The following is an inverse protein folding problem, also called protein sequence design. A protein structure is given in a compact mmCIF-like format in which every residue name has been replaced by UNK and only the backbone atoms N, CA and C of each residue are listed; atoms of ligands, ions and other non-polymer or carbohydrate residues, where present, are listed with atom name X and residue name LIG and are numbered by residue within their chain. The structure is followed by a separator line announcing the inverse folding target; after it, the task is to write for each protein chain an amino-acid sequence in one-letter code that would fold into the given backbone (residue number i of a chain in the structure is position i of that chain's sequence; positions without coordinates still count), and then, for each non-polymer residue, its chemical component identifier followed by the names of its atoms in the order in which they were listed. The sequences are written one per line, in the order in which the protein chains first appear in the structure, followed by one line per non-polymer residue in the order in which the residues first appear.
data_IF_066632714060
#
_entry.id   IF_066632714060
#
_cell.length_a   1.000
_cell.length_b   1.000
_cell.length_c   1.000
_cell.angle_alpha   90.00
_cell.angle_beta   90.00
_cell.angle_gamma   90.00
#
_symmetry.space_group_name_H-M   'P 1'
#
loop_
_entity.id
_entity.type
_entity.pdbx_description
1 polymer ?
#
# COMPACT_ATOMS: atom_id res chain seq x y z
N UNK A 1 32.57 -0.20 -15.08
CA UNK A 1 31.21 -1.00 -14.78
C UNK A 1 29.80 -0.24 -14.40
N UNK A 2 28.74 -0.53 -15.45
CA UNK A 2 27.30 -0.30 -14.70
C UNK A 2 27.02 -1.36 -13.50
N UNK A 3 26.53 -0.43 -12.26
CA UNK A 3 26.20 -0.82 -11.49
C UNK A 3 24.13 -1.66 -11.88
N UNK A 4 24.45 -2.78 -11.81
CA UNK A 4 22.68 -3.45 -11.68
C UNK A 4 21.90 -3.86 -10.83
N UNK A 5 21.21 -2.75 -10.36
CA UNK A 5 20.05 -3.09 -9.43
C UNK A 5 18.95 -4.14 -9.59
N UNK A 6 18.47 -4.61 -8.85
CA UNK A 6 17.30 -5.91 -8.66
C UNK A 6 15.96 -4.95 -9.00
N UNK A 7 15.78 -3.95 -8.76
CA UNK A 7 14.99 -3.44 -8.81
C UNK A 7 14.79 -1.84 -8.71
N UNK A 8 15.37 -1.06 -9.01
CA UNK A 8 15.36 0.61 -9.09
C UNK A 8 13.87 1.13 -9.37
N UNK A 9 13.51 2.02 -9.11
CA UNK A 9 11.78 2.46 -8.99
C UNK A 9 12.07 3.12 -10.60
N UNK A 10 10.53 2.66 -11.42
CA UNK A 10 10.60 3.35 -12.49
C UNK A 10 9.70 4.40 -12.48
N UNK A 11 10.02 5.53 -12.76
CA UNK A 11 9.70 6.39 -12.97
C UNK A 11 8.64 6.79 -14.61
N UNK A 12 7.11 6.80 -14.55
CA UNK A 12 6.37 7.03 -15.88
C UNK A 12 6.32 8.59 -16.81
N UNK A 13 6.94 9.14 -15.74
CA UNK A 13 6.44 10.82 -16.41
C UNK A 13 5.83 12.03 -15.86
N UNK A 14 4.89 11.05 -15.23
CA UNK A 14 3.83 11.63 -14.52
C UNK A 14 3.62 11.75 -13.17
N UNK A 15 4.78 11.64 -12.36
CA UNK A 15 4.68 11.27 -10.98
C UNK A 15 4.87 12.48 -10.44
N UNK A 16 5.76 13.50 -10.86
CA UNK A 16 6.04 14.72 -10.68
C UNK A 16 5.19 15.88 -10.72
N UNK A 17 3.74 15.56 -11.93
CA UNK A 17 2.68 16.64 -12.33
C UNK A 17 1.91 16.01 -10.89
N UNK A 18 1.78 14.93 -11.05
CA UNK A 18 0.88 14.49 -9.43
C UNK A 18 1.63 14.82 -7.99
N UNK A 19 2.57 15.11 -7.75
CA UNK A 19 2.69 15.37 -6.39
C UNK A 19 3.21 17.03 -6.65
N UNK A 20 3.49 17.80 -7.77
CA UNK A 20 3.07 19.03 -7.55
C UNK A 20 1.31 19.87 -7.70
N UNK A 21 0.57 18.70 -8.26
CA UNK A 21 -0.94 18.60 -8.08
C UNK A 21 -1.05 19.00 -6.44
N UNK A 22 -0.91 17.89 -5.52
CA UNK A 22 -1.11 17.79 -4.24
C UNK A 22 -0.32 19.10 -3.66
N UNK A 23 0.79 19.72 -3.68
CA UNK A 23 1.40 21.00 -4.02
C UNK A 23 0.54 22.17 -4.00
N UNK A 24 -0.11 22.30 -4.97
CA UNK A 24 -0.85 23.65 -5.52
C UNK A 24 -2.20 22.91 -4.46
N UNK A 25 -3.10 22.22 -4.36
CA UNK A 25 -4.46 21.62 -3.95
C UNK A 25 -3.71 22.44 -2.37
N UNK A 26 -2.66 22.37 -2.22
CA UNK A 26 -2.40 22.11 -0.71
C UNK A 26 -3.27 20.99 1.14
N UNK A 27 -2.98 20.12 -0.46
CA UNK A 27 -3.48 18.33 0.49
C UNK A 27 -2.20 17.47 0.76
N UNK A 28 -1.33 18.66 1.57
CA UNK A 28 -0.24 17.83 2.30
C UNK A 28 -0.57 16.82 3.21
N UNK A 29 -1.21 16.23 3.24
CA UNK A 29 -2.03 15.58 4.12
C UNK A 29 -2.68 13.79 3.94
N UNK A 30 -2.25 13.03 4.68
CA UNK A 30 -2.28 11.22 4.36
C UNK A 30 -3.76 11.12 4.22
N UNK A 31 -4.62 11.97 3.67
CA UNK A 31 -5.52 11.82 3.01
C UNK A 31 -6.03 12.91 1.86
N UNK A 32 -7.01 13.05 0.69
CA UNK A 32 -7.36 14.49 0.11
C UNK A 32 -7.92 13.51 -1.52
N UNK A 33 -7.84 13.90 -2.40
CA UNK A 33 -8.49 13.97 -3.80
C UNK A 33 -7.72 12.99 -4.35
N UNK A 34 -6.21 13.15 -4.19
CA UNK A 34 -5.15 11.92 -4.84
C UNK A 34 -5.23 10.82 -4.41
N UNK A 35 -6.00 10.14 -2.77
CA UNK A 35 -5.76 9.27 -1.87
C UNK A 35 -7.30 8.58 -2.83
N UNK A 36 -8.51 9.48 -2.63
CA UNK A 36 -9.56 9.06 -3.08
C UNK A 36 -9.48 8.70 -4.69
N UNK A 37 -8.51 9.23 -5.42
CA UNK A 37 -8.30 8.83 -6.52
C UNK A 37 -7.75 7.08 -6.75
N UNK A 38 -6.80 7.28 -6.45
CA UNK A 38 -5.82 5.94 -6.33
C UNK A 38 -6.53 5.12 -5.83
N UNK A 39 -7.59 5.03 -4.83
CA UNK A 39 -8.15 3.81 -4.35
C UNK A 39 -9.32 3.30 -5.25
N UNK A 40 -9.95 4.30 -5.34
CA UNK A 40 -10.92 4.55 -7.17
C UNK A 40 -10.11 3.71 -7.89
N UNK A 41 -9.17 4.29 -8.77
CA UNK A 41 -8.86 3.44 -9.98
C UNK A 41 -7.88 2.37 -9.68
N UNK A 42 -7.40 1.78 -8.39
CA UNK A 42 -6.83 0.72 -8.27
C UNK A 42 -7.67 -0.08 -8.05
N UNK A 43 -9.05 -0.09 -7.07
CA UNK A 43 -10.17 -0.53 -7.14
C UNK A 43 -10.57 -1.60 -8.88
N UNK A 44 -10.81 -0.57 -9.49
CA UNK A 44 -11.18 -0.67 -10.82
C UNK A 44 -10.37 -1.73 -11.84
N UNK A 45 -8.78 -1.37 -11.51
CA UNK A 45 -7.86 -1.66 -12.12
C UNK A 45 -7.86 -3.35 -11.88
N UNK A 46 -8.23 -3.51 -10.51
CA UNK A 46 -7.47 -4.82 -9.79
C UNK A 46 -9.39 -6.06 -10.29
N UNK A 47 -10.69 -4.77 -10.32
CA UNK A 47 -11.43 -5.76 -10.23
C UNK A 47 -12.11 -6.08 -8.76
N UNK A 48 -11.66 -5.09 -7.89
CA UNK A 48 -12.31 -5.55 -6.61
C UNK A 48 -13.37 -4.51 -5.92
N UNK A 49 -14.52 -4.62 -5.15
CA UNK A 49 -15.25 -3.04 -5.22
C UNK A 49 -14.94 -2.18 -3.96
N UNK A 50 -14.11 -2.43 -3.27
CA UNK A 50 -13.85 -1.75 -2.25
C UNK A 50 -11.79 -2.12 -2.43
N UNK A 51 -10.93 -0.69 -1.66
CA UNK A 51 -9.83 -0.68 -1.15
C UNK A 51 -9.46 0.24 -0.57
N UNK A 52 -8.64 0.42 0.52
CA UNK A 52 -8.10 1.44 1.34
C UNK A 52 -6.65 1.50 0.83
N UNK A 53 -6.04 2.67 0.61
CA UNK A 53 -5.00 2.92 1.04
C UNK A 53 -4.07 3.42 2.29
N UNK A 54 -2.96 2.32 2.51
CA UNK A 54 -2.59 2.37 3.78
C UNK A 54 -1.00 2.66 3.00
N UNK A 55 -0.36 3.32 4.35
CA UNK A 55 1.65 3.82 4.47
C UNK A 55 2.29 2.67 4.13
N UNK A 56 1.96 0.99 4.08
CA UNK A 56 2.87 0.31 3.82
C UNK A 56 1.72 -1.40 3.88
N UNK A 57 2.81 -1.92 2.95
CA UNK A 57 1.61 -3.70 2.81
C UNK A 57 1.52 -4.11 4.20
N UNK A 58 2.84 -3.97 5.32
CA UNK A 58 2.56 -4.19 6.76
C UNK A 58 1.70 -3.75 7.67
N UNK A 59 1.20 -2.65 7.19
CA UNK A 59 -0.13 -1.74 7.36
C UNK A 59 -1.29 -2.34 7.38
N UNK A 60 -1.44 -2.87 6.14
CA UNK A 60 -2.16 -3.24 5.40
C UNK A 60 -2.99 -4.84 5.70
N UNK A 61 -1.48 -5.57 6.42
CA UNK A 61 -1.85 -7.28 6.82
C UNK A 61 -2.15 -6.88 8.14
N UNK A 62 -1.62 -5.89 8.85
CA UNK A 62 -2.01 -5.92 10.47
C UNK A 62 -3.66 -5.40 10.82
N UNK A 63 -3.82 -4.54 9.73
CA UNK A 63 -5.37 -4.14 9.78
C UNK A 63 -6.26 -4.91 9.39
N UNK A 64 -5.83 -5.74 8.36
CA UNK A 64 -6.78 -7.17 7.50
C UNK A 64 -7.14 -8.31 8.98
N UNK A 65 -5.70 -8.85 9.52
CA UNK A 65 -6.26 -9.53 10.71
C UNK A 65 -6.97 -8.88 11.51
N UNK A 66 -6.66 -8.02 12.07
CA UNK A 66 -7.95 -6.74 13.09
C UNK A 66 -8.81 -6.55 12.94
N UNK A 67 -9.46 -6.92 11.46
CA UNK A 67 -10.82 -6.62 11.04
C UNK A 67 -11.17 -7.66 10.68
N UNK A 68 -10.41 -8.92 10.92
CA UNK A 68 -11.02 -10.39 10.64
C UNK A 68 -10.99 -11.14 12.20
N UNK A 69 -10.93 -10.17 13.03
CA UNK A 69 -10.84 -10.13 14.33
C UNK A 69 -9.70 -11.15 15.07
N UNK A 70 -9.02 -11.26 14.61
CA UNK A 70 -7.80 -12.14 15.08
C UNK A 70 -6.96 -11.29 16.40
N UNK A 71 -7.20 -12.30 17.79
CA UNK A 71 -6.75 -11.64 19.03
C UNK A 71 -5.33 -12.34 19.49
N UNK A 72 -5.13 -12.78 20.64
CA UNK A 72 -4.19 -12.84 21.50
C UNK A 72 -4.43 -14.94 21.92
N UNK A 73 -4.22 -15.66 21.58
CA UNK A 73 -3.92 -16.50 21.39
C UNK A 73 -4.62 -17.40 19.99
N UNK A 74 -5.16 -16.72 19.28
CA UNK A 74 -5.50 -17.22 17.90
C UNK A 74 -4.54 -17.91 17.16
N UNK A 75 -4.53 -18.89 16.03
CA UNK A 75 -3.80 -19.68 15.07
C UNK A 75 -3.91 -18.67 13.73
N UNK A 76 -2.44 -18.71 12.92
CA UNK A 76 -2.63 -17.99 11.91
C UNK A 76 -2.03 -18.63 11.34
N UNK A 77 -2.26 -19.76 10.35
CA UNK A 77 -1.27 -20.46 9.48
C UNK A 77 -0.57 -19.11 8.19
N UNK A 78 0.68 -19.03 8.14
CA UNK A 78 1.18 -18.08 7.48
C UNK A 78 2.78 -19.06 6.56
N UNK A 79 3.27 -18.51 5.15
CA UNK A 79 4.16 -19.60 4.56
C UNK A 79 5.60 -19.34 5.29
N UNK A 80 6.39 -20.62 5.45
CA UNK A 80 7.65 -20.45 6.15
C UNK A 80 8.43 -19.46 5.74
N UNK A 81 8.23 -19.13 3.95
CA UNK A 81 9.50 -18.54 3.26
C UNK A 81 8.64 -17.55 2.73
N UNK A 82 8.64 -16.13 3.01
CA UNK A 82 8.21 -15.07 2.81
C UNK A 82 9.20 -13.81 3.30
N UNK A 83 8.62 -12.61 2.87
CA UNK A 83 9.32 -11.39 3.37
C UNK A 83 8.71 -11.21 4.64
N UNK A 84 9.36 -10.40 5.95
CA UNK A 84 8.40 -10.56 7.20
C UNK A 84 7.72 -9.73 7.52
N UNK A 85 7.56 -8.51 6.72
CA UNK A 85 6.16 -7.73 6.57
C UNK A 85 4.92 -8.80 6.46
N UNK A 86 4.89 -9.76 6.01
CA UNK A 86 3.76 -10.62 5.86
C UNK A 86 3.24 -11.45 7.17
N UNK A 87 4.47 -11.14 8.20
CA UNK A 87 4.30 -11.61 9.46
C UNK A 87 3.90 -11.07 10.40
N UNK A 88 2.48 -10.32 10.58
CA UNK A 88 2.13 -9.74 11.87
C UNK A 88 1.70 -10.65 13.12
N UNK A 89 2.37 -11.94 13.38
CA UNK A 89 1.34 -12.99 14.35
C UNK A 89 1.93 -13.08 15.87
N UNK A 90 2.81 -11.53 15.99
CA UNK A 90 3.58 -11.64 17.21
C UNK A 90 2.98 -11.38 18.54
#
# INVERSE_FOLDING_TARGET
MNRIFLSPPHMSGMEEAFVHEAFESNYIAPLGPMVDAFEREFCDRVGIPHGVAGSSGTAACHLALRLAGVGPGDLVIASTLTFTGSDQTK
#
